data_IF_002980389586
#
_entry.id   IF_002980389586
#
_cell.length_a   1.000
_cell.length_b   1.000
_cell.length_c   1.000
_cell.angle_alpha   90.00
_cell.angle_beta   90.00
_cell.angle_gamma   90.00
#
_symmetry.space_group_name_H-M   'P 1'
#
loop_
_entity.id
_entity.type
_entity.pdbx_description
1 polymer ?
#
# COMPACT_ATOMS: atom_id res chain seq x y z
N UNK A 1 17.79 15.34 24.87
CA UNK A 1 16.52 16.01 24.42
C UNK A 1 16.18 15.43 23.95
N UNK A 2 16.95 14.43 22.46
CA UNK A 2 15.41 13.70 21.69
C UNK A 2 14.74 12.38 21.97
N UNK A 3 14.24 12.77 22.87
CA UNK A 3 12.76 11.87 22.98
C UNK A 3 11.41 12.34 23.37
N UNK A 4 11.28 13.67 23.01
CA UNK A 4 10.21 13.90 22.42
C UNK A 4 9.39 13.95 21.22
N UNK A 5 10.53 14.56 20.39
CA UNK A 5 10.76 14.39 18.76
C UNK A 5 10.09 13.28 18.01
N UNK A 6 10.70 12.17 18.23
CA UNK A 6 10.65 10.50 17.52
C UNK A 6 9.53 10.50 18.00
N UNK A 7 8.31 10.83 19.27
CA UNK A 7 7.19 10.33 19.50
C UNK A 7 5.93 10.85 19.00
N UNK A 8 6.31 12.70 18.12
CA UNK A 8 5.12 13.05 17.74
C UNK A 8 5.44 12.48 16.14
N UNK A 9 6.52 12.85 15.44
CA UNK A 9 6.80 12.39 14.46
C UNK A 9 6.17 10.41 13.81
N UNK A 10 6.56 9.91 14.54
CA UNK A 10 5.74 9.04 14.68
C UNK A 10 4.48 8.12 14.34
N UNK A 11 3.44 9.53 15.77
CA UNK A 11 2.25 9.38 15.33
C UNK A 11 1.67 9.90 14.37
N UNK A 12 2.47 11.14 13.85
CA UNK A 12 1.60 11.61 12.68
C UNK A 12 1.92 10.90 11.24
N UNK A 13 3.08 10.61 10.95
CA UNK A 13 3.68 9.63 10.25
C UNK A 13 3.06 8.12 9.94
N UNK A 14 2.60 8.00 11.41
CA UNK A 14 2.34 6.09 11.66
C UNK A 14 0.42 6.16 11.16
N UNK A 15 -0.19 7.79 11.39
CA UNK A 15 -1.46 7.75 10.96
C UNK A 15 -1.80 8.12 9.06
N UNK A 16 -0.54 8.55 8.89
CA UNK A 16 -1.08 9.07 7.37
C UNK A 16 -0.10 8.13 6.55
N UNK A 17 0.54 7.23 6.87
CA UNK A 17 1.34 6.10 5.95
C UNK A 17 0.17 4.98 6.39
N UNK A 18 -0.84 4.78 7.73
CA UNK A 18 -1.67 3.78 7.82
C UNK A 18 -2.67 3.48 6.82
N UNK A 19 -3.17 4.75 6.27
CA UNK A 19 -4.16 4.86 5.46
C UNK A 19 -3.60 4.58 4.26
N UNK A 20 -3.13 5.01 3.47
CA UNK A 20 -2.43 4.74 2.16
C UNK A 20 -1.41 3.06 2.17
N UNK A 21 -0.79 3.07 3.27
CA UNK A 21 -0.29 1.60 3.46
C UNK A 21 -1.43 0.74 3.53
N UNK A 22 -2.62 0.84 4.16
CA UNK A 22 -3.33 0.16 3.97
C UNK A 22 -4.25 0.40 3.10
N UNK A 23 -4.53 0.73 1.93
CA UNK A 23 -4.90 0.48 0.78
C UNK A 23 -4.08 -0.01 -0.02
N UNK A 24 -2.61 0.24 0.14
CA UNK A 24 -1.38 -0.50 -0.53
C UNK A 24 -1.60 -1.96 -0.44
N UNK A 25 -1.75 -2.50 1.23
CA UNK A 25 -1.51 -3.76 1.79
C UNK A 25 -2.84 -4.61 0.88
N UNK A 26 -3.93 -3.93 1.39
CA UNK A 26 -5.53 -4.25 0.32
C UNK A 26 -4.90 -4.49 -1.28
N UNK A 27 -4.46 -3.98 -1.67
CA UNK A 27 -4.70 -4.04 -3.01
C UNK A 27 -3.57 -4.80 -3.42
N UNK A 28 -2.34 -5.24 -2.70
CA UNK A 28 -1.44 -6.58 -3.16
C UNK A 28 -2.17 -7.89 -2.97
N UNK A 29 -3.35 -7.94 -1.64
CA UNK A 29 -3.20 -8.91 -1.25
C UNK A 29 -4.74 -8.89 -1.83
N UNK A 30 -5.42 -8.63 -2.07
CA UNK A 30 -6.28 -8.56 -3.65
C UNK A 30 -5.55 -9.33 -4.56
N UNK A 31 -4.28 -8.65 -5.33
CA UNK A 31 -4.26 -9.06 -6.48
C UNK A 31 -3.39 -10.35 -6.19
N UNK A 32 -2.74 -10.79 -4.81
CA UNK A 32 -2.15 -11.95 -4.45
C UNK A 32 -3.35 -12.95 -4.50
N UNK A 33 -4.58 -12.62 -4.18
CA UNK A 33 -5.86 -13.55 -4.35
C UNK A 33 -6.26 -14.25 -5.66
N UNK A 34 -5.35 -13.32 -6.47
CA UNK A 34 -5.80 -13.42 -8.37
C UNK A 34 -6.87 -12.64 -8.51
N UNK A 35 -7.31 -11.58 -7.82
CA UNK A 35 -8.34 -10.12 -7.98
C UNK A 35 -7.78 -9.41 -9.28
N UNK A 36 -9.14 -9.27 -10.08
CA UNK A 36 -8.94 -8.24 -11.23
C UNK A 36 -8.27 -6.92 -10.99
N UNK A 37 -7.70 -6.83 -11.61
CA UNK A 37 -6.95 -4.82 -11.44
C UNK A 37 -8.50 -3.87 -11.28
N UNK A 38 -9.08 -4.25 -12.27
CA UNK A 38 -10.38 -3.45 -11.88
C UNK A 38 -10.84 -3.48 -10.33
N UNK A 39 -11.19 -4.89 -9.86
CA UNK A 39 -11.80 -4.85 -8.61
C UNK A 39 -11.08 -3.95 -7.75
N UNK A 40 -9.95 -4.65 -8.09
CA UNK A 40 -9.24 -4.12 -7.08
C UNK A 40 -9.05 -2.78 -6.46
N UNK A 41 -9.09 -2.03 -7.92
CA UNK A 41 -9.30 -0.54 -7.82
C UNK A 41 -10.52 0.07 -7.48
N UNK A 42 -11.45 -0.28 -7.24
CA UNK A 42 -12.66 -0.60 -6.83
C UNK A 42 -12.74 -0.14 -5.54
N UNK A 43 -12.24 -1.39 -5.01
CA UNK A 43 -12.37 -2.15 -3.55
C UNK A 43 -11.11 -1.17 -2.44
N UNK A 44 -10.25 -0.47 -3.38
CA UNK A 44 -8.86 0.05 -2.30
C UNK A 44 -9.29 1.53 -3.05
N UNK A 45 -9.76 1.89 -3.60
CA UNK A 45 -10.08 3.46 -4.32
C UNK A 45 -8.64 4.08 -5.15
N UNK A 46 -8.07 2.79 -5.51
CA UNK A 46 -6.53 3.25 -6.14
C UNK A 46 -7.14 3.69 -7.98
N UNK A 47 -6.74 3.98 -8.58
CA UNK A 47 -6.43 3.94 -9.65
C UNK A 47 -5.93 2.75 -10.62
N UNK A 48 -6.60 2.29 -11.95
CA UNK A 48 -6.50 0.86 -12.15
C UNK A 48 -5.08 0.85 -12.75
N UNK A 49 -4.43 2.41 -12.96
CA UNK A 49 -2.81 2.67 -13.32
C UNK A 49 -2.07 2.03 -12.08
N UNK A 50 -2.77 2.39 -11.11
CA UNK A 50 -1.89 2.31 -9.63
C UNK A 50 -1.64 0.80 -9.24
N UNK A 51 -2.80 0.14 -9.16
CA UNK A 51 -2.85 -1.12 -8.83
C UNK A 51 -1.88 -1.68 -10.32
N UNK A 52 -2.01 -1.61 -11.59
CA UNK A 52 -1.08 -2.37 -12.12
C UNK A 52 0.20 -2.15 -12.41
N UNK A 53 1.14 -0.89 -11.58
CA UNK A 53 2.17 -0.92 -10.77
C UNK A 53 2.48 -1.60 -9.81
N UNK A 54 1.64 -1.65 -8.92
CA UNK A 54 1.92 -2.87 -7.92
C UNK A 54 2.13 -3.99 -7.82
N UNK A 55 1.06 -4.49 -9.16
CA UNK A 55 1.11 -6.06 -9.64
C UNK A 55 2.33 -6.19 -9.89
N UNK A 56 3.16 -5.25 -11.13
CA UNK A 56 4.24 -5.27 -11.70
C UNK A 56 5.24 -5.25 -11.10
N UNK A 57 5.40 -4.44 -9.71
CA UNK A 57 6.78 -4.50 -8.56
C UNK A 57 6.72 -5.64 -7.68
N UNK A 58 5.14 -6.01 -7.48
CA UNK A 58 5.03 -7.53 -6.60
C UNK A 58 5.81 -8.43 -6.97
N UNK A 59 5.49 -8.97 -8.54
CA UNK A 59 6.18 -10.07 -9.44
C UNK A 59 7.32 -9.83 -9.93
N UNK A 60 8.22 -8.48 -9.75
CA UNK A 60 9.49 -8.54 -9.19
C UNK A 60 10.52 -8.75 -8.42
N UNK A 61 9.61 -8.32 -7.43
CA UNK A 61 10.35 -8.68 -6.64
C UNK A 61 10.74 -10.27 -6.01
N UNK A 62 8.96 -10.96 -6.75
CA UNK A 62 9.85 -11.97 -6.19
C UNK A 62 10.66 -12.97 -7.53
N UNK A 63 11.29 -12.64 -8.01
CA UNK A 63 12.02 -12.87 -9.06
C UNK A 63 14.10 -12.69 -9.18
N UNK A 64 14.21 -11.96 -7.93
CA UNK A 64 16.04 -11.76 -7.44
C UNK A 64 16.57 -12.36 -6.21
#
# INVERSE_FOLDING_TARGET
EGRQEGRQEGRQEGRQEGGQEKQLEIALKLLELGSSIELVAEGTGLSVEQVQQLQQQSDQSSQN
#
